data_IF_938650447967
#
_entry.id   IF_938650447967
#
_cell.length_a   1.000
_cell.length_b   1.000
_cell.length_c   1.000
_cell.angle_alpha   90.00
_cell.angle_beta   90.00
_cell.angle_gamma   90.00
#
_symmetry.space_group_name_H-M   'P 1'
#
loop_
_entity.id
_entity.type
_entity.pdbx_description
1 polymer ?
#
# COMPACT_ATOMS: atom_id res chain seq x y z
N UNK A 1 34.63 46.38 -1.27
CA UNK A 1 34.42 45.30 -2.14
C UNK A 1 34.67 43.56 -1.38
N UNK A 2 35.71 43.58 -0.31
CA UNK A 2 35.43 43.22 0.78
C UNK A 2 34.60 42.62 1.39
N UNK A 3 33.45 44.14 2.19
CA UNK A 3 32.72 43.83 3.04
C UNK A 3 31.63 42.65 2.23
N UNK A 4 30.83 43.56 0.92
CA UNK A 4 30.33 42.85 0.09
C UNK A 4 30.15 41.44 0.31
N UNK A 5 31.45 41.16 -0.22
CA UNK A 5 31.45 39.34 -0.42
C UNK A 5 31.65 38.68 1.25
N UNK A 6 31.76 39.42 2.05
CA UNK A 6 30.89 39.03 3.83
C UNK A 6 29.83 38.49 3.37
N UNK A 7 29.27 39.67 3.04
CA UNK A 7 27.63 39.59 3.26
C UNK A 7 26.98 38.74 2.25
N UNK A 8 27.51 38.67 0.85
CA UNK A 8 26.82 37.74 0.14
C UNK A 8 27.23 36.35 0.18
N UNK A 9 28.46 35.76 1.13
CA UNK A 9 28.39 34.38 2.00
C UNK A 9 27.93 34.03 2.64
N UNK A 10 27.54 35.41 3.78
CA UNK A 10 26.84 34.95 5.31
C UNK A 10 25.20 34.58 4.46
N UNK A 11 24.68 35.48 3.74
CA UNK A 11 23.17 35.16 2.32
C UNK A 11 23.21 33.62 2.49
N UNK A 12 23.96 33.04 1.34
CA UNK A 12 24.50 31.74 1.02
C UNK A 12 24.15 30.54 2.47
N UNK A 13 24.84 30.99 2.65
CA UNK A 13 25.02 30.58 4.78
C UNK A 13 23.65 29.88 4.99
N UNK A 14 22.93 31.05 5.02
CA UNK A 14 21.35 31.43 5.74
C UNK A 14 20.49 30.66 4.73
N UNK A 15 20.40 30.10 3.30
CA UNK A 15 19.69 29.71 2.62
C UNK A 15 19.77 27.91 2.46
N UNK A 16 20.25 27.30 3.32
CA UNK A 16 21.05 25.88 3.51
C UNK A 16 20.32 25.07 4.16
N UNK A 17 19.54 25.89 5.46
CA UNK A 17 19.09 24.97 6.53
C UNK A 17 17.67 24.79 6.80
N UNK A 18 17.55 24.51 5.64
CA UNK A 18 15.83 24.15 5.74
C UNK A 18 16.31 22.74 7.13
N UNK A 19 15.68 22.88 8.18
CA UNK A 19 15.71 21.79 9.11
C UNK A 19 15.05 20.35 8.68
N UNK A 20 16.04 19.45 8.77
CA UNK A 20 15.43 18.27 8.43
C UNK A 20 13.74 18.30 8.88
N UNK A 21 12.91 17.96 8.34
CA UNK A 21 11.52 17.90 9.39
C UNK A 21 11.50 16.56 10.70
N UNK A 22 11.36 17.21 11.71
CA UNK A 22 11.24 16.61 13.10
C UNK A 22 10.44 14.75 12.92
N UNK A 23 10.94 13.67 13.07
CA UNK A 23 10.19 12.55 13.61
C UNK A 23 8.93 12.76 13.46
N UNK A 24 8.16 13.53 13.95
CA UNK A 24 6.93 14.20 14.82
C UNK A 24 5.75 14.25 13.33
N UNK A 25 6.51 15.13 12.92
CA UNK A 25 6.15 15.22 11.24
C UNK A 25 5.95 14.53 10.24
N UNK A 26 7.14 13.81 10.19
CA UNK A 26 7.65 12.66 9.11
C UNK A 26 6.32 11.40 9.53
N UNK A 27 6.09 11.24 10.58
CA UNK A 27 5.39 10.45 11.00
C UNK A 27 4.26 10.12 11.91
N UNK A 28 3.23 11.58 10.96
CA UNK A 28 1.96 11.73 11.22
C UNK A 28 0.87 10.97 10.51
N UNK A 29 0.19 10.34 11.84
CA UNK A 29 -0.92 9.42 11.07
C UNK A 29 -1.84 10.12 10.48
N UNK A 30 -2.37 9.17 9.75
CA UNK A 30 -4.00 9.41 9.04
C UNK A 30 -5.09 8.96 9.73
N UNK A 31 -6.07 10.06 9.48
CA UNK A 31 -7.76 9.25 9.79
C UNK A 31 -8.05 8.17 9.29
N UNK A 32 -8.49 7.50 9.98
CA UNK A 32 -9.20 6.30 9.27
C UNK A 32 -10.93 6.37 9.09
N UNK A 33 -11.31 6.91 7.62
CA UNK A 33 -13.05 7.64 7.52
C UNK A 33 -13.02 6.80 6.06
N UNK A 34 -14.49 7.13 5.51
CA UNK A 34 -14.72 6.67 4.56
C UNK A 34 -14.34 7.72 2.96
N UNK A 35 -13.85 9.13 3.73
CA UNK A 35 -12.94 10.30 2.89
C UNK A 35 -11.15 9.55 2.91
N UNK A 36 -10.69 9.06 3.60
CA UNK A 36 -9.37 8.68 3.79
C UNK A 36 -8.71 8.49 2.48
N UNK A 37 -7.24 9.32 2.24
CA UNK A 37 -6.66 8.87 0.66
C UNK A 37 -6.37 7.32 0.50
N UNK A 38 -6.31 6.94 1.50
CA UNK A 38 -5.80 5.59 1.39
C UNK A 38 -6.89 5.06 0.69
N UNK A 39 -8.01 4.99 0.16
CA UNK A 39 -8.92 4.38 -0.92
C UNK A 39 -8.02 4.09 -2.63
N UNK A 40 -8.45 3.16 -3.34
CA UNK A 40 -8.15 2.70 -4.39
C UNK A 40 -6.69 1.66 -4.39
N UNK A 41 -6.44 1.66 -5.54
CA UNK A 41 -5.81 0.77 -5.96
C UNK A 41 -4.03 1.45 -5.91
N UNK A 42 -3.18 0.39 -5.39
CA UNK A 42 -1.44 0.42 -4.65
C UNK A 42 -0.50 -0.71 -5.45
N UNK A 43 0.31 -0.16 -5.51
CA UNK A 43 1.49 -0.95 -6.47
C UNK A 43 2.43 -1.09 -4.87
N UNK A 44 3.12 -2.29 -4.69
CA UNK A 44 4.30 -2.09 -3.98
C UNK A 44 5.56 -1.56 -4.28
N UNK A 45 6.03 -0.40 -3.78
CA UNK A 45 7.48 -0.18 -4.69
C UNK A 45 8.39 -0.56 -3.53
N UNK A 46 8.30 -0.23 -2.18
CA UNK A 46 9.47 -0.78 -1.12
C UNK A 46 8.80 -1.25 0.23
N UNK A 47 9.39 -2.29 0.90
CA UNK A 47 9.37 -2.72 2.15
C UNK A 47 10.45 -2.92 3.22
N UNK A 48 9.87 -2.66 4.55
CA UNK A 48 11.20 -2.71 5.24
C UNK A 48 10.54 -3.50 6.54
N UNK A 49 11.20 -4.02 7.55
CA UNK A 49 10.64 -4.55 8.33
C UNK A 49 12.11 -4.74 9.95
N UNK A 50 11.06 -4.54 11.04
CA UNK A 50 12.21 -4.41 12.30
C UNK A 50 12.20 -5.45 12.91
N UNK A 51 12.12 -6.87 12.85
CA UNK A 51 12.38 -7.89 13.42
C UNK A 51 13.04 -9.00 12.33
N UNK A 52 14.88 -9.53 12.59
CA UNK A 52 15.49 -9.92 11.76
C UNK A 52 14.59 -11.37 10.94
N UNK A 53 13.71 -11.94 11.43
CA UNK A 53 12.71 -13.09 11.20
C UNK A 53 11.47 -12.90 10.20
N UNK A 54 11.40 -11.66 10.12
CA UNK A 54 10.47 -11.01 9.56
C UNK A 54 11.06 -11.01 7.81
N UNK A 55 12.27 -11.14 7.86
CA UNK A 55 12.77 -10.65 6.57
C UNK A 55 11.96 -11.54 5.21
N UNK A 56 12.77 -12.65 5.76
CA UNK A 56 12.52 -13.78 4.45
C UNK A 56 10.91 -13.91 4.39
N UNK A 57 10.03 -13.75 4.85
CA UNK A 57 8.48 -13.82 4.80
C UNK A 57 8.56 -12.55 3.44
N UNK A 58 9.16 -11.52 3.80
CA UNK A 58 8.78 -10.05 2.69
C UNK A 58 9.91 -10.27 1.58
N UNK A 59 11.01 -11.29 1.73
CA UNK A 59 11.56 -11.45 0.33
C UNK A 59 11.07 -12.19 -0.23
N UNK A 60 10.26 -13.96 -0.06
CA UNK A 60 9.16 -14.07 -1.05
C UNK A 60 8.61 -13.99 -2.05
N UNK A 61 7.78 -12.66 -1.22
CA UNK A 61 6.98 -11.67 -2.67
C UNK A 61 7.96 -10.84 -3.63
N UNK A 62 7.87 -11.22 -4.59
CA UNK A 62 8.43 -10.58 -6.17
C UNK A 62 8.09 -9.28 -6.16
N UNK A 63 6.25 -9.48 -6.24
CA UNK A 63 5.38 -7.98 -6.79
C UNK A 63 4.39 -8.01 -5.61
N UNK A 64 3.98 -6.94 -5.27
CA UNK A 64 2.27 -6.94 -4.40
C UNK A 64 1.54 -5.19 -5.33
N UNK A 65 0.38 -5.80 -5.40
CA UNK A 65 -0.49 -4.83 -5.04
C UNK A 65 -1.75 -5.01 -4.26
N UNK A 66 -2.69 -4.26 -4.16
CA UNK A 66 -3.71 -3.69 -3.05
C UNK A 66 -4.58 -3.20 -3.62
N UNK A 67 -5.90 -3.32 -3.38
CA UNK A 67 -6.72 -2.28 -3.43
C UNK A 67 -7.56 -2.16 -2.42
N UNK A 68 -7.80 -0.55 -1.80
CA UNK A 68 -8.35 -0.79 -0.56
C UNK A 68 -9.71 0.24 -0.76
N UNK A 69 -11.06 -0.38 -0.41
CA UNK A 69 -12.15 0.18 -1.34
C UNK A 69 -12.87 0.46 0.66
N UNK A 70 -13.45 1.75 1.13
CA UNK A 70 -14.42 1.86 2.32
C UNK A 70 -15.90 0.84 1.65
N UNK A 71 -16.05 0.11 2.81
CA UNK A 71 -17.40 -0.43 3.18
C UNK A 71 -18.30 0.39 3.25
N UNK A 72 -19.98 0.29 2.91
CA UNK A 72 -20.97 0.92 3.32
C UNK A 72 -21.58 0.98 4.61
N UNK A 73 -20.54 0.17 5.45
CA UNK A 73 -20.73 0.15 6.96
C UNK A 73 -19.60 1.35 7.10
N UNK A 74 -19.77 1.89 8.07
CA UNK A 74 -18.95 3.11 8.73
C UNK A 74 -17.99 2.28 9.56
N UNK A 75 -16.50 2.34 9.00
CA UNK A 75 -15.37 1.73 9.99
C UNK A 75 -15.27 0.45 9.44
N UNK A 76 -15.29 0.15 8.42
CA UNK A 76 -15.02 -1.69 7.56
C UNK A 76 -13.87 -0.99 6.55
N UNK A 77 -13.09 -1.51 6.00
CA UNK A 77 -12.09 -1.44 4.58
C UNK A 77 -12.04 -2.39 4.66
N UNK A 78 -12.69 -2.83 3.02
CA UNK A 78 -12.48 -3.95 2.38
C UNK A 78 -10.83 -3.86 1.72
N UNK A 79 -9.94 -4.77 1.92
CA UNK A 79 -9.08 -5.01 1.12
C UNK A 79 -9.02 -6.55 0.28
N UNK A 80 -8.15 -5.92 -1.12
CA UNK A 80 -8.65 -7.02 -2.02
C UNK A 80 -6.59 -7.05 -2.28
N UNK A 81 -6.09 -8.15 -2.35
CA UNK A 81 -4.78 -7.60 -2.75
C UNK A 81 -4.51 -8.87 -3.06
N UNK A 82 -2.81 -8.64 -4.05
CA UNK A 82 -2.30 -10.16 -5.20
C UNK A 82 -0.98 -9.94 -5.02
N UNK A 83 -0.35 -10.46 -4.62
CA UNK A 83 0.67 -11.15 -4.47
C UNK A 83 1.89 -12.15 -5.23
N UNK A 84 2.81 -11.48 -6.10
CA UNK A 84 3.09 -12.75 -7.13
C UNK A 84 4.61 -13.41 -6.19
N UNK A 85 4.39 -13.89 -5.95
CA UNK A 85 5.71 -15.07 -5.29
C UNK A 85 7.09 -15.41 -6.19
N UNK A 86 8.35 -15.69 -5.07
CA UNK A 86 9.23 -15.80 -6.07
C UNK A 86 9.13 -17.51 -7.18
N UNK A 87 8.29 -18.30 -7.09
CA UNK A 87 7.75 -19.50 -8.00
C UNK A 87 7.14 -19.16 -8.97
N UNK A 88 7.02 -17.61 -9.67
CA UNK A 88 5.76 -17.15 -9.98
C UNK A 88 4.32 -17.19 -9.60
N UNK A 89 4.36 -17.97 -8.93
CA UNK A 89 2.80 -18.38 -8.32
C UNK A 89 1.71 -17.17 -7.95
N UNK A 90 0.61 -16.28 -8.31
CA UNK A 90 -0.03 -15.49 -8.17
C UNK A 90 -0.78 -16.28 -6.90
N UNK A 91 -0.71 -15.25 -5.10
CA UNK A 91 -1.90 -15.50 -4.70
C UNK A 91 -2.47 -13.96 -4.03
N UNK A 92 -3.98 -14.34 -4.25
CA UNK A 92 -4.94 -13.03 -4.14
C UNK A 92 -6.08 -13.38 -3.22
N UNK A 93 -6.56 -12.55 -2.69
CA UNK A 93 -7.27 -12.84 -1.26
C UNK A 93 -8.00 -11.42 -1.06
N UNK A 94 -9.58 -11.91 -0.73
CA UNK A 94 -10.09 -10.84 -0.03
C UNK A 94 -9.93 -10.47 1.63
N UNK A 95 -10.19 -9.55 1.97
CA UNK A 95 -9.86 -9.65 3.82
C UNK A 95 -10.77 -8.20 3.94
N UNK A 96 -11.34 -8.24 5.16
CA UNK A 96 -12.06 -7.01 5.67
C UNK A 96 -11.32 -6.53 7.04
N UNK A 97 -11.12 -5.32 7.60
CA UNK A 97 -10.45 -4.56 8.28
C UNK A 97 -11.40 -3.36 8.95
N UNK A 98 -11.66 -3.89 10.42
CA UNK A 98 -12.29 -2.57 11.52
C UNK A 98 -11.14 -1.83 11.66
N UNK A 99 -11.95 -0.68 12.00
CA UNK A 99 -11.15 0.38 12.53
C UNK A 99 -11.51 0.88 13.65
N UNK A 100 -10.33 0.70 14.62
CA UNK A 100 -10.58 1.33 15.90
C UNK A 100 -9.95 2.42 15.99
N UNK A 101 -10.19 3.84 15.86
CA UNK A 101 -9.37 4.93 16.22
C UNK A 101 -8.30 5.39 14.57
N UNK A 102 -7.06 4.77 15.12
CA UNK A 102 -6.01 5.08 13.45
C UNK A 102 -5.88 3.98 13.57
N UNK A 103 -6.38 2.73 14.53
CA UNK A 103 -5.49 1.27 13.50
C UNK A 103 -6.46 0.60 13.06
N UNK A 104 -6.13 0.11 11.99
CA UNK A 104 -7.10 -1.24 11.04
C UNK A 104 -6.73 -2.80 11.74
N UNK A 105 -7.56 -3.37 12.22
CA UNK A 105 -7.53 -4.82 12.83
C UNK A 105 -7.87 -5.52 11.39
N UNK A 106 -7.23 -6.73 11.06
CA UNK A 106 -7.73 -7.31 9.55
C UNK A 106 -7.11 -8.83 10.31
N UNK A 107 -7.61 -9.87 10.16
CA UNK A 107 -7.21 -11.41 9.98
C UNK A 107 -7.69 -12.23 8.49
N UNK A 108 -5.97 -12.49 7.72
CA UNK A 108 -6.07 -12.95 6.69
C UNK A 108 -5.99 -14.25 6.80
N UNK A 109 -7.03 -15.27 6.04
CA UNK A 109 -6.64 -16.82 5.47
C UNK A 109 -6.51 -17.11 4.61
N UNK A 110 -5.22 -17.60 4.63
CA UNK A 110 -4.61 -17.89 3.44
C UNK A 110 -4.13 -19.40 2.74
N UNK A 111 -4.42 -20.37 1.96
CA UNK A 111 -4.47 -21.67 2.26
C UNK A 111 -4.72 -22.38 3.85
N UNK A 112 -5.84 -21.80 4.75
CA UNK A 112 -5.78 -22.68 5.61
C UNK A 112 -4.86 -22.52 6.99
N UNK A 113 -3.77 -20.61 6.42
CA UNK A 113 -3.28 -20.32 7.97
C UNK A 113 -4.01 -18.94 7.74
N UNK A 114 -4.22 -18.95 9.29
CA UNK A 114 -4.48 -17.50 9.72
C UNK A 114 -3.51 -16.52 10.73
N UNK A 115 -3.81 -15.40 10.44
CA UNK A 115 -2.73 -14.37 10.43
C UNK A 115 -3.46 -13.22 10.76
N UNK A 116 -2.98 -12.12 12.09
CA UNK A 116 -3.94 -11.36 13.08
C UNK A 116 -2.85 -10.09 12.07
N UNK A 117 -3.10 -8.87 12.36
CA UNK A 117 -2.90 -8.08 11.45
C UNK A 117 -3.60 -6.61 12.18
N UNK A 118 -2.54 -5.45 12.36
CA UNK A 118 -2.60 -4.27 13.19
C UNK A 118 -2.10 -3.48 12.36
N UNK A 119 -3.09 -2.47 10.96
CA UNK A 119 -2.25 -1.73 10.58
C UNK A 119 -2.68 -0.33 10.99
N UNK A 120 -1.23 0.37 10.58
CA UNK A 120 -1.80 2.13 10.62
C UNK A 120 -0.80 2.94 8.90
N UNK A 121 -1.52 4.51 9.00
CA UNK A 121 -1.46 4.50 7.97
C UNK A 121 -0.55 6.37 8.21
N UNK A 122 0.10 6.84 7.49
CA UNK A 122 1.03 8.07 7.29
C UNK A 122 1.03 8.62 6.29
N UNK A 123 0.93 10.41 6.76
CA UNK A 123 1.57 10.94 5.84
C UNK A 123 2.00 10.95 4.98
N UNK A 124 2.33 11.20 3.60
CA UNK A 124 3.49 11.06 2.75
C UNK A 124 3.10 11.58 1.07
N UNK A 125 3.88 11.30 0.29
CA UNK A 125 3.59 11.76 -0.78
C UNK A 125 2.03 11.38 -1.36
N UNK A 126 1.65 12.32 -2.35
CA UNK A 126 0.52 12.45 -2.87
C UNK A 126 -0.24 11.31 -3.68
N UNK A 127 1.07 10.58 -4.28
CA UNK A 127 0.79 9.22 -5.20
C UNK A 127 1.08 8.09 -4.03
N UNK A 128 1.42 7.78 -3.10
CA UNK A 128 1.95 7.36 -2.33
C UNK A 128 0.78 6.73 -1.22
N UNK A 129 1.06 5.63 -0.63
CA UNK A 129 0.67 4.82 0.56
C UNK A 129 1.35 4.57 1.42
N UNK A 130 2.07 4.86 2.33
CA UNK A 130 3.14 4.65 3.51
C UNK A 130 1.60 4.10 4.87
N UNK A 131 2.05 2.52 4.83
CA UNK A 131 1.09 1.23 5.55
C UNK A 131 2.40 0.54 6.74
N UNK A 132 1.78 0.85 7.97
CA UNK A 132 2.22 0.10 8.46
C UNK A 132 1.63 -0.87 9.42
N UNK A 133 2.80 -2.13 9.38
CA UNK A 133 1.78 -3.49 9.71
C UNK A 133 2.84 -4.38 10.40
N UNK A 134 1.75 -4.65 11.60
CA UNK A 134 1.97 -5.21 12.96
C UNK A 134 1.22 -6.93 12.58
N UNK A 135 2.23 -7.49 12.46
CA UNK A 135 1.73 -8.64 12.50
C UNK A 135 1.41 -9.16 13.89
N UNK A 136 0.44 -10.47 14.51
CA UNK A 136 0.15 -10.48 15.88
C UNK A 136 0.70 -12.19 16.34
N UNK A 137 0.46 -12.24 17.12
CA UNK A 137 0.62 -13.61 17.65
C UNK A 137 -0.38 -14.21 18.13
N UNK A 138 -1.02 -15.16 18.36
CA UNK A 138 -2.50 -15.92 18.98
C UNK A 138 -2.66 -15.37 20.60
N UNK A 139 -1.30 -15.00 21.28
CA UNK A 139 -1.41 -14.13 22.64
C UNK A 139 -1.72 -12.77 22.36
N UNK A 140 -2.18 -12.19 20.79
CA UNK A 140 -2.20 -10.73 20.85
C UNK A 140 -0.68 -10.05 21.20
N UNK A 141 0.42 -10.71 21.49
CA UNK A 141 1.66 -9.88 21.09
C UNK A 141 2.32 -9.61 19.55
N UNK A 142 3.25 -8.67 19.43
CA UNK A 142 3.83 -8.17 18.37
C UNK A 142 4.88 -9.47 18.02
N UNK A 143 4.71 -10.13 16.74
CA UNK A 143 5.54 -10.62 16.25
C UNK A 143 6.86 -9.97 15.52
N UNK A 144 6.41 -8.65 15.14
CA UNK A 144 7.08 -7.44 14.56
C UNK A 144 6.21 -7.20 13.48
N UNK A 145 6.77 -6.18 12.77
CA UNK A 145 6.29 -4.77 11.92
C UNK A 145 7.29 -5.11 10.51
N UNK A 146 6.39 -4.57 9.52
CA UNK A 146 6.68 -4.42 8.41
C UNK A 146 6.06 -3.17 7.65
N UNK A 147 6.91 -2.17 6.97
CA UNK A 147 6.64 -0.62 7.18
C UNK A 147 6.75 -0.81 5.19
N UNK A 148 5.43 -0.47 4.76
CA UNK A 148 5.18 -0.81 3.16
C UNK A 148 5.15 0.36 2.34
N UNK A 149 5.60 1.21 1.52
CA UNK A 149 5.45 2.00 0.53
C UNK A 149 4.65 1.91 -0.55
N UNK A 150 3.55 1.86 -0.86
CA UNK A 150 3.27 1.50 -2.17
C UNK A 150 2.83 3.16 -3.07
N UNK A 151 2.79 2.62 -4.31
CA UNK A 151 2.57 4.13 -5.07
C UNK A 151 1.17 3.65 -5.93
N UNK A 152 0.61 4.78 -6.99
CA UNK A 152 -0.24 4.32 -7.66
C UNK A 152 -0.02 3.96 -9.12
N UNK A 153 1.48 4.01 -9.56
CA UNK A 153 1.62 3.40 -10.78
C UNK A 153 3.22 1.88 -10.64
N UNK A 154 3.36 2.47 -9.49
CA UNK A 154 5.17 1.55 -9.41
C UNK A 154 6.06 2.40 -9.59
N UNK A 155 5.73 3.58 -10.01
CA UNK A 155 6.83 4.51 -10.12
C UNK A 155 6.86 5.57 -8.76
N UNK A 156 8.10 5.81 -8.18
CA UNK A 156 8.46 6.86 -7.11
C UNK A 156 9.98 7.63 -7.21
N UNK A 157 9.41 8.70 -7.10
CA UNK A 157 10.61 10.24 -7.01
C UNK A 157 11.76 9.76 -6.01
N UNK A 158 12.99 10.12 -6.47
CA UNK A 158 14.25 9.89 -6.15
C UNK A 158 13.96 10.50 -4.48
N UNK A 159 13.57 11.56 -4.11
CA UNK A 159 13.26 12.39 -2.92
C UNK A 159 12.31 11.85 -1.92
N UNK A 160 11.14 10.77 -2.52
CA UNK A 160 9.90 10.43 -1.93
C UNK A 160 10.34 9.19 -1.20
N UNK A 161 11.21 8.25 -1.84
CA UNK A 161 12.46 7.25 -1.70
C UNK A 161 13.28 7.68 -0.14
N UNK A 162 13.83 9.03 -0.66
CA UNK A 162 14.36 9.44 0.95
C UNK A 162 13.64 9.87 2.00
N UNK A 163 12.39 10.57 1.73
CA UNK A 163 11.37 10.42 2.74
C UNK A 163 11.05 9.34 3.34
N UNK A 164 10.70 8.09 2.49
CA UNK A 164 10.40 7.09 2.97
C UNK A 164 11.58 6.40 3.78
N UNK A 165 13.22 6.03 3.43
CA UNK A 165 13.96 6.31 4.35
C UNK A 165 14.27 7.03 5.43
N UNK A 166 13.85 7.87 6.01
CA UNK A 166 13.67 9.18 7.09
C UNK A 166 12.50 8.53 8.22
N UNK A 167 11.60 8.22 7.54
CA UNK A 167 9.94 7.61 7.91
C UNK A 167 10.39 6.11 8.44
N UNK A 168 11.16 5.66 7.97
CA UNK A 168 11.42 4.26 8.71
C UNK A 168 12.44 3.93 9.78
N UNK A 169 13.05 5.31 9.65
CA UNK A 169 14.27 5.59 10.87
C UNK A 169 13.35 5.93 11.60
N UNK A 170 12.99 7.07 11.50
CA UNK A 170 11.95 7.72 12.65
C UNK A 170 11.10 6.55 13.32
N UNK A 171 10.53 5.39 12.50
CA UNK A 171 9.93 4.69 13.18
C UNK A 171 10.82 3.33 13.60
N UNK A 172 11.79 3.33 13.83
CA UNK A 172 13.04 2.67 14.67
C UNK A 172 13.05 0.98 13.38
N UNK A 173 12.74 1.23 12.14
CA UNK A 173 12.82 -0.19 11.10
C UNK A 173 14.36 -0.42 11.16
N UNK A 174 14.55 -1.57 10.09
CA UNK A 174 16.27 -1.74 9.92
C UNK A 174 16.54 -1.48 8.48
N UNK A 175 17.27 -0.69 8.18
CA UNK A 175 17.82 0.04 7.31
C UNK A 175 18.03 -0.90 5.96
N UNK A 176 17.35 -1.90 6.23
CA UNK A 176 17.51 -2.75 4.26
C UNK A 176 16.02 -2.43 3.78
N UNK A 177 15.93 -3.01 2.91
CA UNK A 177 15.08 -2.53 2.21
C UNK A 177 14.47 -3.81 0.84
N UNK A 178 13.41 -3.67 0.86
CA UNK A 178 13.19 -4.87 -0.26
C UNK A 178 12.23 -3.97 -1.61
N UNK A 179 12.72 -4.32 -2.87
CA UNK A 179 11.84 -3.17 -3.87
C UNK A 179 11.11 -4.21 -4.56
N UNK A 180 9.65 -3.89 -4.85
CA UNK A 180 8.29 -4.54 -5.38
C UNK A 180 9.12 -4.33 -6.85
N UNK A 181 8.89 -5.65 -7.94
CA UNK A 181 8.86 -5.58 -9.06
C UNK A 181 7.40 -5.10 -9.82
N UNK A 182 7.23 -5.00 -11.11
CA UNK A 182 6.11 -4.21 -11.91
C UNK A 182 5.47 -5.63 -12.75
N UNK A 183 6.11 -6.57 -12.68
CA UNK A 183 5.21 -7.84 -12.86
C UNK A 183 3.86 -8.36 -12.33
N UNK A 184 2.70 -7.50 -12.00
CA UNK A 184 2.00 -7.97 -11.14
C UNK A 184 1.13 -8.96 -11.61
N UNK A 185 0.39 -9.45 -10.66
CA UNK A 185 -0.52 -10.67 -10.57
C UNK A 185 -1.87 -9.87 -11.67
N UNK A 186 -2.68 -10.91 -12.42
CA UNK A 186 -3.98 -10.59 -12.61
C UNK A 186 -5.29 -10.26 -11.57
N UNK A 187 -6.24 -9.16 -11.79
CA UNK A 187 -7.01 -9.20 -11.21
C UNK A 187 -8.40 -10.38 -11.57
N UNK A 188 -8.27 -11.29 -10.08
CA UNK A 188 -9.19 -12.61 -10.46
C UNK A 188 -10.61 -12.17 -10.36
N UNK A 189 -10.95 -11.29 -9.65
CA UNK A 189 -12.21 -10.88 -9.58
C UNK A 189 -12.55 -10.36 -11.39
N UNK A 190 -12.39 -9.74 -11.93
CA UNK A 190 -12.34 -9.28 -13.46
C UNK A 190 -11.98 -10.90 -14.50
N UNK A 191 -11.25 -11.55 -14.41
CA UNK A 191 -11.15 -12.40 -15.46
C UNK A 191 -12.49 -13.96 -14.73
N UNK A 192 -13.02 -13.62 -13.35
CA UNK A 192 -14.45 -14.75 -13.15
C UNK A 192 -15.45 -13.76 -13.43
N UNK A 193 -15.70 -12.61 -13.87
CA UNK A 193 -16.96 -12.06 -14.66
C UNK A 193 -17.76 -12.90 -15.65
N UNK A 194 -18.29 -13.90 -16.00
CA UNK A 194 -18.83 -14.20 -17.09
C UNK A 194 -19.57 -12.96 -18.26
N UNK A 195 -18.94 -12.77 -19.43
CA UNK A 195 -19.22 -12.33 -20.75
C UNK A 195 -20.51 -12.41 -20.93
N UNK A 196 -20.75 -11.04 -20.69
CA UNK A 196 -22.40 -10.77 -20.94
C UNK A 196 -22.30 -10.79 -22.62
N UNK A 197 -22.82 -12.36 -23.23
CA UNK A 197 -23.20 -12.27 -24.98
C UNK A 197 -24.24 -11.10 -24.88
N UNK A 198 -24.13 -10.09 -26.06
CA UNK A 198 -25.10 -9.27 -26.07
C UNK A 198 -25.90 -10.07 -27.33
N UNK A 199 -26.93 -11.30 -27.42
CA UNK A 199 -27.70 -11.90 -28.27
C UNK A 199 -28.81 -10.45 -28.45
N UNK A 200 -28.37 -10.03 -29.22
CA UNK A 200 -29.14 -9.01 -30.22
C UNK A 200 -30.23 -10.00 -30.98
N UNK A 201 -31.66 -10.51 -30.48
CA UNK A 201 -32.56 -11.03 -31.22
C UNK A 201 -33.15 -10.14 -32.25
N UNK A 202 -32.48 -10.33 -33.55
CA UNK A 202 -33.73 -9.70 -34.47
C UNK A 202 -34.61 -10.70 -34.76
N UNK A 203 -35.87 -9.47 -34.29
CA UNK A 203 -36.92 -10.21 -35.03
C UNK A 203 -36.74 -9.61 -36.11
N UNK A 204 -37.60 -10.48 -37.72
CA UNK A 204 -37.58 -10.58 -39.07
C UNK A 204 -38.84 -11.43 -38.80
N UNK A 205 -39.62 -10.58 -39.44
CA UNK A 205 -41.43 -11.25 -39.85
C UNK A 205 -41.42 -12.31 -40.61
N UNK A 206 -42.36 -13.32 -40.26
CA UNK A 206 -42.06 -14.45 -41.64
C UNK A 206 -43.53 -14.62 -41.19
N UNK A 207 -45.02 -14.74 -42.46
CA UNK A 207 -45.86 -15.09 -42.70
C UNK A 207 -45.83 -15.17 -44.05
N UNK A 208 -47.04 -15.70 -44.94
CA UNK A 208 -47.50 -17.08 -44.54
C UNK A 208 -46.67 -17.95 -46.04
N UNK A 209 -48.00 -18.85 -46.44
CA UNK A 209 -48.68 -18.91 -46.93
C UNK A 209 -49.87 -19.69 -46.97
N UNK A 210 -51.09 -19.69 -47.49
CA UNK A 210 -52.24 -20.68 -47.38
C UNK A 210 -52.15 -21.82 -48.77
N UNK A 211 -52.84 -22.61 -48.41
CA UNK A 211 -53.52 -23.77 -49.11
C UNK A 211 -54.26 -24.57 -48.73
#
# INVERSE_FOLDING_TARGET
MAAQLVVALLALTSLGAASEPDCKELVKPLVLDSHSPIYGKWVLHVGSWDQTGLKDDLLSVNSSWVELSASSDSGVITIYWADRLNDDKCLQGLANATISGMTSHTTFNIHGHTSYHDGKYYETCAECLLSEDTTLLPDGKSKGRYLFLFTRTGNLEPSELETFKKQAECLKFIPEYHFGGMDLCPDDRVTSAPAVENTESNQTDAQPPAK
#
